data_IF_449755372533
#
_entry.id   IF_449755372533
#
_cell.length_a   1.000
_cell.length_b   1.000
_cell.length_c   1.000
_cell.angle_alpha   90.00
_cell.angle_beta   90.00
_cell.angle_gamma   90.00
#
_symmetry.space_group_name_H-M   'P 1'
#
loop_
_entity.id
_entity.type
_entity.pdbx_description
1 polymer ?
#
# COMPACT_ATOMS: atom_id res chain seq x y z
N UNK A 1 9.86 -6.61 10.59
CA UNK A 1 8.50 -6.21 9.57
C UNK A 1 8.53 -8.21 9.29
N UNK A 2 6.96 -7.82 9.88
CA UNK A 2 6.48 -9.44 9.54
C UNK A 2 5.12 -9.73 8.21
N UNK A 3 5.91 -10.48 7.71
CA UNK A 3 5.08 -11.23 6.58
C UNK A 3 4.08 -12.13 7.13
N UNK A 4 3.06 -12.68 6.13
CA UNK A 4 2.13 -13.74 6.50
C UNK A 4 2.44 -14.62 7.15
N UNK A 5 3.43 -15.46 6.95
CA UNK A 5 4.49 -16.50 6.99
C UNK A 5 4.96 -16.18 8.64
N UNK A 6 5.85 -15.32 8.25
CA UNK A 6 6.80 -14.96 9.39
C UNK A 6 5.65 -14.81 10.74
N UNK A 7 4.52 -14.38 10.86
CA UNK A 7 4.04 -13.77 11.73
C UNK A 7 3.16 -14.72 12.05
N UNK A 8 2.61 -15.83 11.59
CA UNK A 8 2.40 -17.37 11.82
C UNK A 8 3.15 -18.10 12.35
N UNK A 9 4.34 -17.95 12.42
CA UNK A 9 5.50 -18.76 12.78
C UNK A 9 5.63 -18.25 14.17
N UNK A 10 5.60 -16.54 14.02
CA UNK A 10 5.98 -15.61 15.47
C UNK A 10 4.82 -15.85 16.32
N UNK A 11 3.82 -16.53 15.87
CA UNK A 11 2.63 -17.19 16.82
C UNK A 11 2.75 -18.17 17.66
N UNK A 12 3.48 -18.83 16.46
CA UNK A 12 3.76 -20.45 16.94
C UNK A 12 4.50 -20.45 18.46
N UNK A 13 5.57 -19.87 17.84
CA UNK A 13 6.48 -19.75 18.67
C UNK A 13 6.58 -19.04 20.05
N UNK A 14 6.00 -17.98 20.08
CA UNK A 14 5.41 -17.96 21.36
C UNK A 14 4.17 -19.07 22.10
N UNK A 15 3.83 -19.57 21.38
CA UNK A 15 2.97 -20.49 22.30
C UNK A 15 3.89 -21.60 22.69
N UNK A 16 5.05 -22.21 22.01
CA UNK A 16 5.77 -23.28 22.31
C UNK A 16 5.31 -23.98 21.10
N UNK A 17 4.43 -24.25 20.55
CA UNK A 17 3.74 -25.27 19.58
C UNK A 17 3.86 -25.21 18.08
N UNK A 18 3.89 -26.18 17.67
CA UNK A 18 4.18 -26.81 15.86
C UNK A 18 2.32 -26.05 15.50
N UNK A 19 2.79 -25.69 14.50
CA UNK A 19 1.93 -25.09 13.20
C UNK A 19 0.44 -26.33 13.72
N UNK A 20 -0.56 -26.02 13.62
CA UNK A 20 -1.79 -27.10 13.03
C UNK A 20 -2.46 -26.67 11.73
N UNK A 21 -2.62 -27.85 11.19
CA UNK A 21 -3.08 -28.19 9.69
C UNK A 21 -3.99 -27.33 9.17
N UNK A 22 -4.26 -26.85 9.81
CA UNK A 22 -5.27 -25.24 9.43
C UNK A 22 -4.57 -23.83 9.17
N UNK A 23 -3.54 -23.55 9.76
CA UNK A 23 -2.90 -22.60 9.74
C UNK A 23 -1.82 -22.89 8.53
N UNK A 24 -1.69 -24.09 8.11
CA UNK A 24 -0.81 -24.50 6.73
C UNK A 24 -1.92 -24.80 5.89
N UNK A 25 -2.81 -24.87 5.81
CA UNK A 25 -3.82 -25.15 4.55
C UNK A 25 -4.42 -23.82 4.51
N UNK A 26 -4.13 -22.64 5.06
CA UNK A 26 -4.73 -21.36 4.71
C UNK A 26 -3.56 -20.48 4.43
N UNK A 27 -2.15 -21.08 4.70
CA UNK A 27 -0.55 -20.48 3.99
C UNK A 27 -0.67 -21.48 2.60
N UNK A 28 -1.13 -22.34 2.68
CA UNK A 28 -1.03 -22.73 1.12
C UNK A 28 -2.17 -22.26 0.27
N UNK A 29 -3.51 -21.84 0.40
CA UNK A 29 -4.12 -21.21 -0.16
C UNK A 29 -4.16 -19.68 -0.44
N UNK A 30 -3.29 -19.01 0.80
CA UNK A 30 -1.72 -17.91 0.24
C UNK A 30 -1.62 -18.19 -1.19
N UNK A 31 -0.73 -19.49 -1.03
CA UNK A 31 0.66 -19.14 -2.32
C UNK A 31 -0.20 -19.43 -3.72
N UNK A 32 -1.63 -20.53 -3.57
CA UNK A 32 -2.35 -20.71 -4.20
C UNK A 32 -2.51 -19.63 -5.14
N UNK A 33 -3.47 -18.14 -4.59
CA UNK A 33 -3.52 -16.85 -5.13
C UNK A 33 -2.43 -16.08 -5.35
N UNK A 34 -1.13 -16.73 -5.28
CA UNK A 34 0.25 -15.92 -5.49
C UNK A 34 0.36 -14.93 -6.55
N UNK A 35 0.11 -15.65 -8.01
CA UNK A 35 -0.12 -15.07 -9.10
C UNK A 35 -0.93 -13.97 -9.34
N UNK A 36 -1.88 -13.86 -8.71
CA UNK A 36 -2.89 -12.99 -8.41
C UNK A 36 -2.35 -11.54 -7.78
N UNK A 37 -1.42 -11.87 -6.77
CA UNK A 37 -1.21 -11.31 -5.86
C UNK A 37 -0.22 -10.50 -6.48
N UNK A 38 1.06 -11.08 -6.74
CA UNK A 38 2.26 -10.12 -7.98
C UNK A 38 1.35 -9.76 -9.39
N UNK A 39 0.04 -9.88 -9.79
CA UNK A 39 -0.04 -9.23 -10.85
C UNK A 39 -0.72 -7.65 -10.73
N UNK A 40 -1.08 -8.05 -9.26
CA UNK A 40 -2.03 -6.70 -8.18
C UNK A 40 -0.52 -5.58 -8.38
N UNK A 41 0.30 -6.73 -7.60
CA UNK A 41 1.86 -5.47 -7.19
C UNK A 41 2.04 -4.66 -8.80
N UNK A 42 2.19 -5.67 -9.88
CA UNK A 42 2.64 -5.24 -11.13
C UNK A 42 1.76 -3.77 -11.85
N UNK A 43 0.65 -4.48 -11.59
CA UNK A 43 -0.62 -3.14 -12.49
C UNK A 43 -0.38 -2.23 -11.45
N UNK A 44 -0.10 -1.93 -10.11
CA UNK A 44 -0.10 -0.67 -8.95
C UNK A 44 1.21 -0.11 -9.71
N UNK A 45 1.96 -0.50 -9.64
CA UNK A 45 3.50 -0.77 -9.37
C UNK A 45 3.85 0.37 -10.98
N UNK A 46 3.52 -0.37 -12.20
CA UNK A 46 3.48 0.22 -13.25
C UNK A 46 2.76 1.68 -13.85
N UNK A 47 1.35 2.01 -12.79
CA UNK A 47 0.54 2.53 -13.09
C UNK A 47 0.57 3.78 -12.45
N UNK A 48 1.60 3.73 -10.85
CA UNK A 48 2.02 4.33 -9.88
C UNK A 48 1.62 5.66 -9.81
N UNK A 49 2.63 6.62 -11.47
CA UNK A 49 2.46 7.91 -11.26
C UNK A 49 1.39 8.39 -11.72
N UNK A 50 0.21 7.70 -12.64
CA UNK A 50 -1.11 7.72 -13.39
C UNK A 50 -1.78 7.75 -11.77
N UNK A 51 -1.84 7.29 -10.97
CA UNK A 51 -2.61 6.91 -10.32
C UNK A 51 -2.67 7.84 -9.04
N UNK A 52 -1.75 8.39 -8.87
CA UNK A 52 -1.21 9.81 -7.97
C UNK A 52 -1.15 10.83 -8.89
N UNK A 53 -1.22 11.32 -9.94
CA UNK A 53 -1.46 11.99 -11.00
C UNK A 53 -3.13 12.41 -10.56
N UNK A 54 -3.78 11.24 -11.09
CA UNK A 54 -5.74 11.21 -10.95
C UNK A 54 -6.30 11.96 -9.67
N UNK A 55 -5.44 10.74 -8.93
CA UNK A 55 -5.93 11.77 -7.39
C UNK A 55 -5.66 12.78 -6.86
N UNK A 56 -4.67 13.19 -7.18
CA UNK A 56 -4.00 14.34 -6.76
C UNK A 56 -5.00 15.52 -7.77
N UNK A 57 -5.55 15.23 -9.09
CA UNK A 57 -6.49 16.21 -9.60
C UNK A 57 -7.64 16.33 -9.09
N UNK A 58 -8.10 14.80 -8.79
CA UNK A 58 -9.84 14.93 -8.15
C UNK A 58 -9.60 15.28 -6.79
N UNK A 59 -8.65 15.47 -6.55
CA UNK A 59 -8.42 15.82 -4.68
C UNK A 59 -8.60 17.32 -4.73
N UNK A 60 -7.97 18.17 -6.13
CA UNK A 60 -7.66 19.78 -5.87
C UNK A 60 -9.24 19.90 -6.70
N UNK A 61 -9.86 19.30 -7.29
CA UNK A 61 -11.38 19.72 -7.71
C UNK A 61 -12.59 19.83 -6.79
N UNK A 62 -12.66 18.89 -6.10
CA UNK A 62 -12.99 19.21 -4.78
C UNK A 62 -12.65 19.89 -3.93
N UNK A 63 -11.49 19.96 -3.52
CA UNK A 63 -11.39 21.06 -2.58
C UNK A 63 -10.29 22.39 -2.73
N UNK A 64 -10.46 23.45 -4.17
CA UNK A 64 -9.62 23.96 -4.82
C UNK A 64 -9.00 25.22 -3.29
N UNK A 65 -9.36 24.93 -2.25
CA UNK A 65 -8.99 26.14 -1.64
C UNK A 65 -7.68 25.91 -0.79
N UNK A 66 -7.16 24.36 -1.25
CA UNK A 66 -5.59 23.57 -0.86
C UNK A 66 -4.95 24.30 -2.05
N UNK A 67 -4.91 24.88 -3.23
CA UNK A 67 -4.30 25.17 -4.09
C UNK A 67 -4.66 26.89 -4.13
N UNK A 68 -5.44 27.27 -3.40
CA UNK A 68 -5.25 29.11 -3.27
C UNK A 68 -4.70 29.93 -2.38
N UNK A 69 -4.27 30.74 -2.95
CA UNK A 69 -3.17 31.73 -1.88
C UNK A 69 -3.27 31.74 -0.48
N UNK A 70 -2.73 31.40 0.09
CA UNK A 70 -2.68 30.94 1.60
C UNK A 70 -3.18 29.64 2.07
N UNK A 71 -3.54 28.40 0.81
CA UNK A 71 -3.72 27.18 0.90
C UNK A 71 -2.05 26.48 1.08
N UNK A 72 -2.83 25.07 1.58
CA UNK A 72 -1.36 24.59 2.49
C UNK A 72 -0.50 23.72 0.88
N UNK A 73 -1.41 23.47 -0.18
CA UNK A 73 -0.80 23.44 -1.31
C UNK A 73 -0.27 24.11 -2.45
N UNK A 74 -0.21 25.62 -1.93
CA UNK A 74 -0.17 26.58 -3.21
C UNK A 74 0.86 26.48 -3.76
N UNK A 75 2.18 26.92 -3.15
CA UNK A 75 3.09 26.96 -3.58
C UNK A 75 3.85 25.70 -4.26
N UNK A 76 5.14 25.66 -5.37
CA UNK A 76 5.30 24.68 -6.04
C UNK A 76 6.37 23.59 -4.64
N UNK A 77 6.70 24.18 -3.95
CA UNK A 77 7.56 23.54 -2.85
C UNK A 77 6.67 22.21 -2.11
N UNK A 78 5.25 23.20 -1.74
CA UNK A 78 4.47 22.24 -1.00
C UNK A 78 3.23 21.20 -1.80
N UNK A 79 3.20 21.46 -3.24
CA UNK A 79 2.88 20.43 -4.15
C UNK A 79 3.47 19.77 -4.73
N UNK A 80 4.82 19.71 -4.15
CA UNK A 80 5.64 18.55 -4.66
C UNK A 80 5.62 17.70 -3.32
N UNK A 81 5.69 18.37 -2.30
CA UNK A 81 5.45 17.69 -0.92
C UNK A 81 4.32 16.55 -0.96
N UNK A 82 2.85 17.25 -1.15
CA UNK A 82 1.88 16.46 -1.09
C UNK A 82 2.04 15.24 -2.12
N UNK A 83 2.74 15.70 -3.00
CA UNK A 83 2.49 14.70 -4.24
C UNK A 83 3.51 13.40 -4.11
N UNK A 84 4.75 13.60 -3.74
CA UNK A 84 5.49 12.98 -2.93
C UNK A 84 4.64 11.76 -2.00
N UNK A 85 3.70 12.44 -0.81
CA UNK A 85 3.65 12.40 0.20
C UNK A 85 2.20 10.81 0.13
N UNK A 86 1.63 11.20 -1.21
CA UNK A 86 0.43 10.40 -1.96
C UNK A 86 1.27 9.12 -2.50
N UNK A 87 2.75 9.23 -3.14
CA UNK A 87 3.00 8.68 -3.58
C UNK A 87 3.95 7.30 -2.70
N UNK A 88 4.12 8.18 -1.18
CA UNK A 88 5.33 7.17 -0.24
C UNK A 88 3.62 6.13 0.43
N UNK A 89 2.42 6.80 0.41
CA UNK A 89 1.20 5.75 0.86
C UNK A 89 1.17 5.05 -0.55
N UNK A 90 0.84 5.12 -1.26
CA UNK A 90 0.57 4.41 -2.37
C UNK A 90 1.60 3.22 -2.34
N UNK A 91 2.85 3.36 -2.28
CA UNK A 91 4.63 2.40 -2.23
C UNK A 91 4.20 1.64 -0.87
N UNK A 92 3.84 2.39 0.11
CA UNK A 92 3.90 1.25 1.30
C UNK A 92 2.60 0.59 1.52
N UNK A 93 1.20 0.41 0.89
CA UNK A 93 0.22 -0.12 0.77
C UNK A 93 0.69 -1.16 -0.24
N UNK A 94 1.42 -0.47 -1.66
CA UNK A 94 2.17 -2.02 -2.23
C UNK A 94 2.59 -2.94 -2.02
N UNK A 95 3.28 -2.46 -1.28
CA UNK A 95 4.81 -3.20 0.30
C UNK A 95 3.67 -4.22 1.00
N UNK A 96 2.43 -4.29 0.81
CA UNK A 96 1.36 -4.93 1.93
C UNK A 96 0.99 -5.66 1.68
N UNK A 97 0.56 -5.46 -0.29
CA UNK A 97 -0.52 -6.48 -1.11
C UNK A 97 0.54 -7.98 -1.04
#
# INVERSE_FOLDING_TARGET
MFDAFTKVVSQADARGEFLATSQLDALSSMVAEGNKRIDAVNRITSNASTIVANAARSLFAEQPQLIAPGGNAYTSRRMAACLRDMEIILRYVTYAT
#
